data_IF_132663157053
#
_entry.id   IF_132663157053
#
_cell.length_a   1.000
_cell.length_b   1.000
_cell.length_c   1.000
_cell.angle_alpha   90.00
_cell.angle_beta   90.00
_cell.angle_gamma   90.00
#
_symmetry.space_group_name_H-M   'P 1'
#
loop_
_entity.id
_entity.type
_entity.pdbx_description
1 polymer ?
#
# COMPACT_ATOMS: atom_id res chain seq x y z
N UNK A 1 -0.94 -12.33 -0.41
CA UNK A 1 -1.50 -10.53 -0.75
C UNK A 1 -2.52 -9.80 0.51
N UNK A 2 -3.80 -10.43 0.59
CA UNK A 2 -5.17 -9.79 1.54
C UNK A 2 -4.34 -9.61 2.48
N UNK A 3 -3.86 -10.06 3.82
CA UNK A 3 -3.05 -10.04 4.90
C UNK A 3 -2.54 -8.45 4.71
N UNK A 4 -1.63 -8.21 3.63
CA UNK A 4 -0.76 -7.03 3.82
C UNK A 4 -1.89 -5.89 3.08
N UNK A 5 -2.91 -6.10 2.50
CA UNK A 5 -3.88 -4.90 2.33
C UNK A 5 -4.49 -4.69 3.17
N UNK A 6 -4.88 -5.24 4.12
CA UNK A 6 -5.37 -5.23 5.82
C UNK A 6 -4.92 -4.25 6.42
N UNK A 7 -3.50 -4.97 6.79
CA UNK A 7 -2.65 -3.92 7.47
C UNK A 7 -2.47 -2.65 6.85
N UNK A 8 -1.98 -2.79 5.76
CA UNK A 8 -1.54 -0.98 5.13
C UNK A 8 -2.52 -0.23 4.94
N UNK A 9 -3.90 -0.87 5.33
CA UNK A 9 -5.18 0.02 5.40
C UNK A 9 -5.78 0.37 6.59
N UNK A 10 -5.40 -0.28 7.83
CA UNK A 10 -5.24 -0.44 9.22
C UNK A 10 -4.12 0.68 9.56
N UNK A 11 -2.98 0.83 9.50
CA UNK A 11 -1.87 1.72 9.50
C UNK A 11 -1.83 3.26 9.09
N UNK A 12 -2.75 2.75 7.32
CA UNK A 12 -2.97 4.37 7.19
C UNK A 12 -4.07 5.11 8.03
N UNK A 13 -5.34 4.64 8.54
CA UNK A 13 -6.47 4.99 9.34
C UNK A 13 -5.86 5.33 10.98
N UNK A 14 -4.22 4.67 11.10
CA UNK A 14 -4.18 5.22 12.48
C UNK A 14 -2.92 6.05 12.44
N UNK A 15 -2.99 6.84 11.39
CA UNK A 15 -1.86 8.35 10.92
C UNK A 15 -0.28 7.15 10.78
N UNK A 16 0.09 5.96 10.72
CA UNK A 16 1.02 5.44 10.56
C UNK A 16 1.46 5.05 9.35
N UNK A 17 1.54 6.07 8.68
CA UNK A 17 1.94 6.41 7.26
C UNK A 17 3.12 5.78 6.71
N UNK A 18 3.97 5.63 7.34
CA UNK A 18 5.62 4.47 7.19
C UNK A 18 4.94 3.72 6.68
N UNK A 19 4.66 2.63 8.17
CA UNK A 19 4.28 1.54 8.05
C UNK A 19 3.23 1.01 6.73
N UNK A 20 2.56 2.30 6.65
CA UNK A 20 1.46 1.64 5.31
C UNK A 20 1.96 1.90 3.92
N UNK A 21 3.16 2.58 3.94
CA UNK A 21 3.63 2.83 2.62
C UNK A 21 4.89 1.17 2.83
N UNK A 22 5.81 1.16 3.51
CA UNK A 22 5.92 0.18 3.53
C UNK A 22 5.40 -1.11 3.18
N UNK A 23 4.28 -1.46 3.70
CA UNK A 23 3.13 -2.60 3.35
C UNK A 23 2.67 -2.83 1.94
N UNK A 24 2.38 -1.49 1.56
CA UNK A 24 2.42 -0.96 -0.02
C UNK A 24 3.55 -1.77 -1.09
N UNK A 25 4.69 -0.67 -1.09
CA UNK A 25 5.83 -1.36 -1.81
C UNK A 25 5.75 -2.79 -1.89
N UNK A 26 5.90 -3.47 -0.57
CA UNK A 26 5.98 -5.45 -0.56
C UNK A 26 4.65 -5.80 -1.38
N UNK A 27 4.08 -4.92 -0.95
CA UNK A 27 2.76 -5.68 -2.42
C UNK A 27 3.06 -5.33 -3.60
N UNK A 28 3.40 -4.32 -4.23
CA UNK A 28 3.95 -4.17 -5.42
C UNK A 28 5.30 -4.80 -5.86
N UNK A 29 6.08 -5.29 -5.25
CA UNK A 29 7.02 -6.18 -5.39
C UNK A 29 6.47 -7.84 -5.76
N UNK A 30 5.76 -8.22 -4.97
CA UNK A 30 4.98 -9.77 -5.31
C UNK A 30 3.58 -9.21 -6.38
N UNK A 31 3.06 -8.49 -6.69
CA UNK A 31 1.87 -8.32 -7.90
C UNK A 31 3.32 -8.53 -9.23
N UNK A 32 2.46 -9.52 -10.04
CA UNK A 32 2.95 -9.50 -11.09
C UNK A 32 2.91 -7.90 -12.14
N UNK A 33 3.66 -7.53 -12.85
CA UNK A 33 3.84 -6.25 -13.37
C UNK A 33 2.31 -5.60 -14.50
N UNK A 34 1.74 -6.30 -15.12
CA UNK A 34 0.20 -6.32 -15.70
C UNK A 34 -0.32 -6.36 -14.68
N UNK A 35 -0.63 -6.41 -13.18
CA UNK A 35 -1.66 -6.61 -12.51
C UNK A 35 -2.30 -5.33 -11.64
N UNK A 36 -3.83 -5.10 -12.50
CA UNK A 36 -4.48 -4.06 -12.01
C UNK A 36 -4.14 -3.09 -11.23
N UNK A 37 -3.92 -3.79 -9.90
CA UNK A 37 -4.19 -3.40 -8.43
C UNK A 37 -2.62 -2.87 -8.26
N UNK A 38 -1.46 -2.95 -8.79
CA UNK A 38 -0.76 -1.58 -8.90
C UNK A 38 -0.67 -0.33 -8.72
N UNK A 39 -1.68 0.18 -9.82
CA UNK A 39 -2.05 1.29 -9.80
C UNK A 39 -3.16 1.95 -8.86
N UNK A 40 -3.94 1.06 -8.30
CA UNK A 40 -4.47 1.38 -6.96
C UNK A 40 -3.45 2.07 -5.81
N UNK A 41 -2.75 1.06 -5.12
CA UNK A 41 -1.67 0.61 -4.21
C UNK A 41 -0.33 1.40 -4.62
N UNK A 42 0.10 2.24 -5.75
CA UNK A 42 0.52 3.44 -5.89
C UNK A 42 0.23 4.65 -5.56
N UNK A 43 -1.85 4.75 -5.70
CA UNK A 43 -2.04 5.52 -5.03
C UNK A 43 -2.21 5.92 -3.80
N UNK A 44 -2.34 4.58 -3.49
CA UNK A 44 -2.59 5.17 -2.07
C UNK A 44 -0.93 5.60 -1.31
N UNK A 45 0.17 5.13 -2.11
CA UNK A 45 1.36 5.38 -1.66
C UNK A 45 1.48 6.54 -1.49
N UNK A 46 1.36 7.49 -2.54
CA UNK A 46 1.17 8.97 -3.23
C UNK A 46 0.40 9.64 -1.97
N UNK A 47 -0.89 9.22 -1.83
CA UNK A 47 -1.60 9.71 -0.75
C UNK A 47 -1.45 10.07 0.46
N UNK A 48 -0.60 8.42 0.97
CA UNK A 48 0.10 8.30 2.95
C UNK A 48 1.57 9.41 2.51
N UNK A 49 2.63 9.46 1.64
CA UNK A 49 3.07 10.27 1.33
C UNK A 49 2.80 12.06 1.49
N UNK A 50 1.46 12.09 1.07
CA UNK A 50 0.66 13.65 1.35
C UNK A 50 0.51 14.49 2.58
N UNK A 51 0.03 13.01 3.83
CA UNK A 51 0.21 13.45 5.13
C UNK A 51 0.95 13.52 5.77
#
# INVERSE_FOLDING_TARGET
IRVLSLYAFSAFEQQRFDEAVAAWEMMLKLLPAGDARRAVIERSIRLAQEK
#
